data_IF_501460855208
#
_entry.id   IF_501460855208
#
_cell.length_a   1.000
_cell.length_b   1.000
_cell.length_c   1.000
_cell.angle_alpha   90.00
_cell.angle_beta   90.00
_cell.angle_gamma   90.00
#
_symmetry.space_group_name_H-M   'P 1'
#
loop_
_entity.id
_entity.type
_entity.pdbx_description
1 polymer ?
#
# COMPACT_ATOMS: atom_id res chain seq x y z
N UNK A 1 -26.45 10.19 -33.13
CA UNK A 1 -25.00 10.65 -32.89
C UNK A 1 -24.57 9.43 -32.78
N UNK A 2 -23.30 8.76 -33.64
CA UNK A 2 -22.49 7.48 -32.91
C UNK A 2 -21.85 8.33 -32.56
N UNK A 3 -21.20 8.34 -30.99
CA UNK A 3 -20.07 8.25 -30.09
C UNK A 3 -19.37 7.29 -30.78
N UNK A 4 -18.06 7.93 -31.15
CA UNK A 4 -16.83 7.18 -31.82
C UNK A 4 -16.21 6.95 -30.04
N UNK A 5 -16.60 6.00 -29.47
CA UNK A 5 -15.29 5.74 -28.77
C UNK A 5 -14.15 5.43 -29.11
N UNK A 6 -13.12 6.37 -28.51
CA UNK A 6 -12.27 7.11 -29.44
C UNK A 6 -11.18 5.41 -28.46
N UNK A 7 -10.49 4.51 -28.89
CA UNK A 7 -9.69 3.57 -28.22
C UNK A 7 -8.89 4.30 -27.70
N UNK A 8 -8.38 4.11 -26.47
CA UNK A 8 -7.21 4.31 -25.71
C UNK A 8 -5.78 4.20 -26.37
N UNK A 9 -5.12 4.96 -26.27
CA UNK A 9 -4.05 4.54 -27.05
C UNK A 9 -2.98 3.60 -25.65
N UNK A 10 -2.13 2.50 -26.76
CA UNK A 10 -1.58 1.51 -26.10
C UNK A 10 -0.13 2.22 -25.16
N UNK A 11 -0.02 3.75 -25.46
CA UNK A 11 1.30 4.19 -24.46
C UNK A 11 0.03 4.97 -23.19
N UNK A 12 -0.95 5.00 -23.41
CA UNK A 12 -2.12 5.86 -22.55
C UNK A 12 -2.18 4.33 -21.53
N UNK A 13 -2.33 3.13 -22.23
CA UNK A 13 -2.63 1.77 -21.06
C UNK A 13 -1.77 1.93 -20.75
N UNK A 14 -0.54 1.59 -21.22
CA UNK A 14 0.87 1.55 -20.50
C UNK A 14 1.29 2.62 -19.50
N UNK A 15 1.00 3.75 -19.76
CA UNK A 15 1.16 4.83 -18.68
C UNK A 15 0.65 4.69 -17.32
N UNK A 16 -1.07 4.19 -17.32
CA UNK A 16 -1.92 4.37 -16.36
C UNK A 16 -2.04 2.78 -15.64
N UNK A 17 -1.20 1.96 -16.34
CA UNK A 17 -0.79 0.67 -16.03
C UNK A 17 0.53 0.62 -14.56
N UNK A 18 1.06 1.54 -15.23
CA UNK A 18 2.29 1.70 -14.44
C UNK A 18 2.13 2.36 -13.35
N UNK A 19 1.31 3.09 -13.52
CA UNK A 19 1.02 4.34 -12.33
C UNK A 19 0.12 3.50 -11.12
N UNK A 20 -0.64 2.35 -11.65
CA UNK A 20 -1.53 1.76 -10.55
C UNK A 20 -0.54 0.91 -9.94
N UNK A 21 0.42 0.37 -10.69
CA UNK A 21 1.11 -0.93 -10.15
C UNK A 21 2.08 -0.10 -8.81
N UNK A 22 2.60 0.88 -9.35
CA UNK A 22 3.75 1.56 -8.41
C UNK A 22 2.97 2.38 -6.78
N UNK A 23 1.20 2.42 -7.30
CA UNK A 23 0.60 2.99 -5.93
C UNK A 23 0.25 1.50 -5.34
N UNK A 24 -0.17 0.38 -5.82
CA UNK A 24 -0.22 -0.60 -5.14
C UNK A 24 1.09 -1.05 -4.76
N UNK A 25 2.35 -1.53 -5.62
CA UNK A 25 3.42 -1.36 -3.84
C UNK A 25 3.60 -0.65 -3.16
N UNK A 26 2.99 0.59 -3.33
CA UNK A 26 3.74 1.82 -1.93
C UNK A 26 2.95 1.34 -1.11
N UNK A 27 1.71 1.43 -1.43
CA UNK A 27 0.65 1.18 -0.08
C UNK A 27 1.12 -0.25 0.64
N UNK A 28 1.20 -1.00 -0.08
CA UNK A 28 1.84 -2.66 0.44
C UNK A 28 2.67 -2.59 1.14
N UNK A 29 4.15 -1.74 0.71
CA UNK A 29 5.14 -1.66 1.45
C UNK A 29 5.22 -0.96 2.86
N UNK A 30 3.97 -0.06 2.75
CA UNK A 30 3.58 0.84 4.09
C UNK A 30 2.95 -0.43 4.86
N UNK A 31 2.19 -1.75 4.42
CA UNK A 31 1.76 -2.56 5.35
C UNK A 31 2.70 -3.46 5.71
N UNK A 32 3.80 -3.69 5.04
CA UNK A 32 5.10 -4.61 5.56
C UNK A 32 5.33 -3.94 6.46
N UNK A 33 6.12 -3.13 6.49
CA UNK A 33 6.40 -2.23 7.77
C UNK A 33 5.82 -1.91 8.96
N UNK A 34 4.44 -2.19 8.80
CA UNK A 34 3.82 -2.02 10.19
C UNK A 34 3.45 -3.04 10.65
N UNK A 35 4.03 -4.46 9.72
CA UNK A 35 3.69 -5.70 10.50
C UNK A 35 4.76 -6.42 10.59
N UNK A 36 5.90 -5.13 10.52
CA UNK A 36 7.11 -6.12 11.30
C UNK A 36 7.35 -5.64 12.20
N UNK A 37 6.37 -4.27 12.63
CA UNK A 37 6.34 -3.47 13.86
C UNK A 37 5.33 -3.81 14.64
N UNK A 38 4.42 -4.85 14.55
CA UNK A 38 3.44 -4.73 14.74
C UNK A 38 2.69 -4.26 16.04
N UNK A 39 3.13 -4.80 17.23
CA UNK A 39 3.32 -5.00 18.50
C UNK A 39 3.49 -3.18 18.60
N UNK A 40 4.74 -2.36 18.24
CA UNK A 40 4.51 -1.19 18.42
C UNK A 40 3.24 -0.49 17.69
N UNK A 41 3.16 -0.47 17.00
CA UNK A 41 2.00 -0.11 15.43
C UNK A 41 0.29 -0.07 16.42
N UNK A 42 0.17 -1.42 17.59
CA UNK A 42 -0.53 -1.46 17.83
C UNK A 42 -0.83 -0.70 19.12
N UNK A 43 0.50 -0.65 20.14
CA UNK A 43 0.44 0.35 21.20
C UNK A 43 0.15 1.93 20.69
N UNK A 44 0.60 2.49 19.71
CA UNK A 44 0.36 3.56 19.37
C UNK A 44 -1.16 3.98 19.21
N UNK A 45 -1.71 2.61 18.44
CA UNK A 45 -3.02 3.30 17.94
C UNK A 45 -4.00 3.12 19.48
N UNK A 46 -3.80 2.40 20.13
CA UNK A 46 -4.00 1.91 21.56
C UNK A 46 -4.07 3.16 22.65
N UNK A 47 -2.59 4.15 22.52
CA UNK A 47 -2.56 4.78 23.46
C UNK A 47 -3.33 6.24 22.67
N UNK A 48 -3.57 6.38 21.58
CA UNK A 48 -3.85 7.92 20.52
C UNK A 48 -5.11 8.34 21.44
N UNK A 49 -5.40 9.25 21.33
CA UNK A 49 -6.81 10.17 21.92
C UNK A 49 -7.39 10.15 20.64
N UNK A 50 -7.19 9.93 19.41
CA UNK A 50 -7.52 10.07 18.03
C UNK A 50 -7.30 9.36 17.13
N UNK A 51 -8.27 9.14 15.96
CA UNK A 51 -7.70 8.25 14.61
C UNK A 51 -6.45 9.20 13.92
N UNK A 52 -7.14 10.56 13.86
CA UNK A 52 -5.60 11.59 13.60
C UNK A 52 -4.51 11.79 14.57
N UNK A 53 -4.82 11.84 15.96
CA UNK A 53 -3.83 11.50 16.39
C UNK A 53 -2.62 9.87 16.13
N UNK A 54 -3.33 8.84 16.34
CA UNK A 54 -2.76 7.84 15.93
C UNK A 54 -2.06 7.72 13.91
N UNK A 55 -2.84 8.47 13.78
CA UNK A 55 -2.29 8.87 12.04
C UNK A 55 -0.53 9.54 12.49
N UNK A 56 -0.97 10.84 12.76
CA UNK A 56 0.38 11.22 12.70
C UNK A 56 1.40 10.76 13.69
N UNK A 57 1.36 10.04 14.61
CA UNK A 57 2.14 8.95 15.61
C UNK A 57 2.25 8.23 14.47
N UNK A 58 1.90 7.89 13.68
CA UNK A 58 2.49 6.57 12.94
C UNK A 58 3.37 6.53 12.01
N UNK A 59 2.75 7.83 11.04
CA UNK A 59 3.77 8.96 9.77
C UNK A 59 5.12 8.73 10.39
N UNK A 60 5.45 9.30 11.68
CA UNK A 60 6.61 9.71 12.48
C UNK A 60 7.15 8.05 12.67
N UNK A 61 6.19 7.43 12.86
CA UNK A 61 6.96 6.26 13.99
C UNK A 61 7.90 5.09 12.57
N UNK A 62 6.65 5.24 11.74
CA UNK A 62 6.86 4.48 10.66
C UNK A 62 8.06 4.67 8.93
N UNK A 63 7.76 6.08 8.97
CA UNK A 63 8.54 7.25 8.27
C UNK A 63 7.57 6.89 6.66
N UNK A 64 6.07 6.70 7.17
CA UNK A 64 5.51 6.32 5.94
C UNK A 64 4.26 8.10 5.12
N UNK A 65 3.58 7.68 4.47
CA UNK A 65 3.47 8.45 3.98
C UNK A 65 1.80 8.81 4.37
N UNK A 66 0.98 9.73 4.29
CA UNK A 66 -0.59 9.96 3.81
C UNK A 66 -1.15 8.89 3.95
N UNK A 67 -0.78 8.35 2.82
CA UNK A 67 -1.84 7.01 2.08
C UNK A 67 -1.28 5.86 2.37
N UNK A 68 -0.09 5.71 2.94
CA UNK A 68 0.04 4.15 3.42
C UNK A 68 -0.39 4.33 4.92
N UNK A 69 -0.26 5.78 5.62
CA UNK A 69 -0.74 5.41 7.10
C UNK A 69 -1.87 4.98 6.84
N UNK A 70 -3.02 6.04 6.27
CA UNK A 70 -4.10 5.80 6.10
C UNK A 70 -4.49 4.26 5.87
N UNK A 71 -3.84 3.27 5.20
CA UNK A 71 -3.98 2.04 5.30
C UNK A 71 -3.71 0.92 6.13
N UNK A 72 -2.73 1.46 7.11
CA UNK A 72 -1.96 0.80 8.30
C UNK A 72 -3.02 1.19 9.39
N UNK A 73 -3.44 2.18 9.75
CA UNK A 73 -4.65 2.19 10.24
C UNK A 73 -6.09 1.35 10.47
N UNK A 74 -6.46 1.24 9.11
CA UNK A 74 -7.30 0.28 8.37
C UNK A 74 -6.74 -1.33 8.88
N UNK A 75 -5.69 -1.21 9.15
CA UNK A 75 -4.93 -2.74 9.53
C UNK A 75 -5.97 -3.55 10.19
N UNK A 76 -6.54 -5.07 10.16
CA UNK A 76 -6.43 -6.28 10.77
C UNK A 76 -5.87 -6.91 11.38
N UNK A 77 -6.00 -7.43 12.99
CA UNK A 77 -5.09 -8.05 13.63
C UNK A 77 -4.59 -9.70 12.91
N UNK A 78 -5.81 -10.43 12.08
CA UNK A 78 -5.65 -11.48 11.52
C UNK A 78 -4.13 -10.97 10.55
N UNK A 79 -3.71 -10.15 9.66
CA UNK A 79 -2.96 -9.78 8.76
C UNK A 79 -1.92 -9.98 9.88
N UNK A 80 -1.91 -9.55 10.42
CA UNK A 80 -0.35 -9.77 11.26
C UNK A 80 0.37 -11.63 12.23
N UNK A 81 -1.14 -12.45 11.48
CA UNK A 81 -0.88 -13.71 11.48
C UNK A 81 0.43 -13.85 10.59
N UNK A 82 1.75 -15.40 11.14
CA UNK A 82 2.88 -15.56 10.11
C UNK A 82 2.23 -15.56 8.66
N UNK A 83 1.51 -16.35 8.16
CA UNK A 83 0.89 -16.78 6.56
C UNK A 83 0.26 -15.49 5.72
N UNK A 84 -0.23 -14.90 6.77
CA UNK A 84 -0.89 -13.71 6.09
C UNK A 84 -0.15 -12.27 5.98
N UNK A 85 1.07 -12.25 6.65
CA UNK A 85 2.19 -11.66 6.77
C UNK A 85 2.93 -11.92 5.20
N UNK A 86 3.43 -13.40 5.28
CA UNK A 86 3.91 -13.91 4.36
C UNK A 86 3.71 -13.77 2.84
N UNK A 87 1.88 -13.49 2.91
CA UNK A 87 1.37 -13.27 1.08
C UNK A 87 1.14 -11.70 0.87
N UNK A 88 1.91 -10.32 1.86
CA UNK A 88 1.91 -9.43 1.77
C UNK A 88 3.57 -9.37 0.57
N UNK A 89 4.39 -10.05 1.43
CA UNK A 89 5.39 -10.35 1.48
C UNK A 89 5.84 -10.70 -0.71
N UNK A 90 5.19 -11.37 -0.61
CA UNK A 90 5.11 -12.43 -2.16
C UNK A 90 4.54 -11.64 -3.03
N UNK A 91 3.03 -11.08 -2.65
CA UNK A 91 2.40 -9.89 -3.26
C UNK A 91 2.97 -9.13 -3.73
N UNK A 92 4.21 -8.13 -3.01
CA UNK A 92 5.02 -7.05 -3.48
C UNK A 92 5.93 -7.61 -4.28
N UNK A 93 6.44 -8.18 -3.97
CA UNK A 93 7.77 -9.26 -4.73
C UNK A 93 6.79 -9.35 -6.46
N UNK A 94 5.91 -10.12 -6.69
CA UNK A 94 5.38 -10.21 -8.48
C UNK A 94 4.60 -8.99 -8.73
N UNK A 95 3.90 -7.59 -7.95
CA UNK A 95 4.16 -6.69 -8.33
C UNK A 95 5.61 -5.70 -8.42
N UNK A 96 6.62 -5.91 -8.23
CA UNK A 96 7.90 -4.96 -8.37
C UNK A 96 8.30 -5.89 -9.58
N UNK A 97 8.14 -7.17 -9.94
CA UNK A 97 7.93 -7.71 -11.22
C UNK A 97 7.68 -7.36 -12.06
N UNK A 98 6.11 -7.69 -12.22
CA UNK A 98 5.74 -7.23 -12.88
C UNK A 98 5.59 -5.73 -13.49
N UNK A 99 6.24 -4.47 -12.56
CA UNK A 99 6.68 -3.35 -12.72
C UNK A 99 8.21 -3.33 -13.53
N UNK A 100 9.02 -3.94 -13.27
CA UNK A 100 10.18 -4.10 -13.88
C UNK A 100 9.99 -4.42 -15.23
N UNK A 101 9.14 -5.39 -15.38
CA UNK A 101 8.83 -5.91 -16.94
C UNK A 101 7.88 -4.93 -17.65
N UNK A 102 7.64 -3.79 -17.02
CA UNK A 102 6.46 -2.94 -18.21
C UNK A 102 7.74 -1.09 -17.96
N UNK A 103 8.58 -1.23 -17.46
CA UNK A 103 9.57 -0.34 -17.74
C UNK A 103 11.18 -0.48 -17.99
N UNK A 104 11.36 -1.51 -18.74
CA UNK A 104 11.66 -2.81 -19.86
C UNK A 104 11.57 -2.20 -20.78
#
# INVERSE_FOLDING_TARGET
MRFLRRRPDPAEERAERLECLRDQVHILRGVEVALGRWLEVAEVVHDAPSVNAARTALEDLLQLDELQVLTVVDLQLRRSAGQERAKVAEEILRLEEELAGLTA
#
